data_IF_900152949773
#
_entry.id   IF_900152949773
#
_cell.length_a   1.000
_cell.length_b   1.000
_cell.length_c   1.000
_cell.angle_alpha   90.00
_cell.angle_beta   90.00
_cell.angle_gamma   90.00
#
_symmetry.space_group_name_H-M   'P 1'
#
loop_
_entity.id
_entity.type
_entity.pdbx_description
1 polymer ?
#
# COMPACT_ATOMS: atom_id res chain seq x y z
N UNK A 1 35.93 25.85 -5.05
CA UNK A 1 35.79 24.77 -6.01
C UNK A 1 35.17 24.01 -5.08
N UNK A 2 33.79 23.32 -5.36
CA UNK A 2 33.19 22.46 -4.79
C UNK A 2 33.80 21.01 -5.12
N UNK A 3 33.48 20.14 -3.89
CA UNK A 3 34.02 18.95 -3.83
C UNK A 3 33.32 18.25 -5.27
N UNK A 4 33.72 17.48 -6.02
CA UNK A 4 32.96 16.29 -6.95
C UNK A 4 31.83 15.62 -6.47
N UNK A 5 31.30 15.25 -6.66
CA UNK A 5 30.17 14.18 -6.23
C UNK A 5 30.77 12.95 -6.18
N UNK A 6 29.92 12.12 -5.17
CA UNK A 6 30.64 10.97 -4.97
C UNK A 6 29.50 10.40 -4.45
N UNK A 7 29.11 9.06 -5.36
CA UNK A 7 28.18 8.72 -5.18
C UNK A 7 28.44 7.19 -5.25
N UNK A 8 27.96 6.10 -3.92
CA UNK A 8 28.00 4.94 -4.49
C UNK A 8 26.67 4.34 -5.04
N UNK A 9 26.79 3.36 -6.00
CA UNK A 9 25.91 3.05 -6.66
C UNK A 9 25.21 1.96 -6.22
N UNK A 10 25.81 1.06 -5.60
CA UNK A 10 25.53 0.00 -4.65
C UNK A 10 24.37 0.21 -3.28
N UNK A 11 24.93 1.11 -2.59
CA UNK A 11 24.04 1.68 -1.36
C UNK A 11 22.90 2.54 -1.92
N UNK A 12 23.04 3.34 -3.09
CA UNK A 12 21.70 3.63 -4.21
C UNK A 12 20.70 2.48 -4.67
N UNK A 13 21.22 1.46 -5.20
CA UNK A 13 20.30 -0.06 -6.12
C UNK A 13 19.53 -0.35 -4.93
N UNK A 14 20.87 -0.57 -3.70
CA UNK A 14 20.02 -0.97 -2.13
C UNK A 14 18.81 -0.65 -1.70
N UNK A 15 18.85 0.87 -1.33
CA UNK A 15 17.81 1.94 -1.07
C UNK A 15 16.29 1.83 -2.05
N UNK A 16 16.68 1.98 -3.20
CA UNK A 16 15.69 1.70 -4.19
C UNK A 16 14.65 0.26 -3.84
N UNK A 17 15.99 -0.71 -3.99
CA UNK A 17 15.49 -2.36 -3.63
C UNK A 17 14.28 -2.64 -2.19
N UNK A 18 14.67 -1.62 -1.43
CA UNK A 18 13.72 -1.34 0.06
C UNK A 18 12.81 -0.44 -0.39
N UNK A 19 12.76 0.41 -1.15
CA UNK A 19 10.96 1.18 -1.11
C UNK A 19 10.59 0.41 -2.31
N UNK A 20 11.09 -0.55 -2.89
CA UNK A 20 10.07 -1.29 -3.71
C UNK A 20 9.80 -2.78 -3.18
N UNK A 21 10.62 -3.11 -2.21
CA UNK A 21 9.88 -4.54 -0.80
C UNK A 21 8.91 -3.37 -0.34
N UNK A 22 8.99 -2.18 0.26
CA UNK A 22 7.76 -1.90 0.74
C UNK A 22 6.36 -1.83 0.01
N UNK A 23 6.92 -1.53 -0.88
CA UNK A 23 5.37 -1.13 -1.78
C UNK A 23 4.61 -2.08 -1.86
N UNK A 24 5.78 -3.37 -2.40
CA UNK A 24 5.39 -4.91 -2.68
C UNK A 24 4.73 -5.30 -0.99
N UNK A 25 5.28 -5.02 -0.03
CA UNK A 25 4.22 -5.08 1.42
C UNK A 25 2.77 -4.82 1.30
N UNK A 26 2.51 -3.48 0.88
CA UNK A 26 1.99 -2.76 0.89
C UNK A 26 0.42 -3.58 -0.29
N UNK A 27 1.06 -4.00 -1.60
CA UNK A 27 0.48 -5.03 -2.25
C UNK A 27 -0.13 -5.84 -1.20
N UNK A 28 0.70 -6.86 -0.40
CA UNK A 28 0.05 -7.90 0.35
C UNK A 28 -1.06 -7.64 1.36
N UNK A 29 -1.23 -6.16 2.00
CA UNK A 29 -2.06 -5.63 2.85
C UNK A 29 -3.27 -5.30 2.00
N UNK A 30 -3.55 -4.63 0.63
CA UNK A 30 -4.89 -4.52 -0.14
C UNK A 30 -5.37 -6.52 -0.09
N UNK A 31 -4.47 -7.00 -0.46
CA UNK A 31 -4.83 -8.03 -0.57
C UNK A 31 -5.51 -9.06 0.53
N UNK A 32 -5.56 -8.80 1.51
CA UNK A 32 -5.52 -8.72 2.84
C UNK A 32 -7.23 -8.39 3.13
N UNK A 33 -7.36 -7.04 2.95
CA UNK A 33 -7.92 -6.15 3.12
C UNK A 33 -9.78 -6.48 2.42
N UNK A 34 -9.12 -6.45 1.16
CA UNK A 34 -10.13 -6.89 0.24
C UNK A 34 -10.84 -8.34 0.59
N UNK A 35 -9.76 -9.64 0.77
CA UNK A 35 -10.17 -10.71 1.08
C UNK A 35 -11.23 -10.91 2.55
N UNK A 36 -10.91 -9.96 3.61
CA UNK A 36 -11.77 -9.97 4.87
C UNK A 36 -12.84 -8.94 4.68
N UNK A 37 -13.23 -8.18 3.17
CA UNK A 37 -13.96 -6.92 3.12
C UNK A 37 -15.21 -7.96 2.08
N UNK A 38 -14.81 -9.22 1.41
CA UNK A 38 -15.64 -9.69 0.78
C UNK A 38 -16.22 -11.03 1.90
N UNK A 39 -16.07 -11.12 3.08
CA UNK A 39 -17.53 -11.77 4.26
C UNK A 39 -18.09 -10.61 4.49
N UNK A 40 -17.65 -9.06 4.42
CA UNK A 40 -18.90 -8.36 5.00
C UNK A 40 -19.62 -7.90 3.85
N UNK A 41 -19.97 -8.48 2.50
CA UNK A 41 -20.79 -8.64 1.59
C UNK A 41 -22.60 -8.08 2.07
N UNK A 42 -23.13 -6.75 1.69
CA UNK A 42 -24.25 -6.79 2.27
C UNK A 42 -24.84 -5.99 3.97
N UNK A 43 -23.66 -5.96 4.69
CA UNK A 43 -23.11 -5.43 5.73
C UNK A 43 -24.45 -4.04 6.08
N UNK A 44 -24.36 -3.52 5.48
CA UNK A 44 -25.29 -2.34 5.18
C UNK A 44 -27.00 -2.33 5.40
N UNK A 45 -26.97 -3.59 5.16
CA UNK A 45 -28.82 -3.57 5.09
C UNK A 45 -29.64 -3.48 3.84
N UNK A 46 -30.65 -3.50 3.23
CA UNK A 46 -31.38 -3.41 1.89
C UNK A 46 -32.98 -2.83 2.59
N UNK A 47 -32.65 -1.79 3.92
CA UNK A 47 -33.35 -0.65 4.67
C UNK A 47 -33.30 0.24 4.00
N UNK A 48 -34.43 1.41 3.47
CA UNK A 48 -33.92 2.94 2.84
C UNK A 48 -32.54 3.37 3.68
N UNK A 49 -32.41 3.48 5.27
CA UNK A 49 -31.19 3.72 5.51
C UNK A 49 -29.97 3.30 5.69
N UNK A 50 -29.79 1.98 5.19
CA UNK A 50 -29.02 1.05 4.94
C UNK A 50 -28.28 1.25 3.97
N UNK A 51 -29.03 0.96 2.42
CA UNK A 51 -29.10 1.63 1.67
C UNK A 51 -28.15 3.05 1.08
N UNK A 52 -28.58 4.08 1.41
CA UNK A 52 -27.82 5.71 1.67
C UNK A 52 -26.44 5.25 2.11
N UNK A 53 -26.14 4.87 3.58
CA UNK A 53 -25.34 4.76 4.15
C UNK A 53 -24.50 3.81 3.25
N UNK A 54 -24.86 2.49 2.98
CA UNK A 54 -23.84 1.62 2.02
C UNK A 54 -23.52 2.46 0.52
N UNK A 55 -24.23 2.78 -0.35
CA UNK A 55 -23.77 3.58 -1.03
C UNK A 55 -22.53 4.54 -0.89
N UNK A 56 -22.77 5.07 0.03
CA UNK A 56 -21.61 6.50 0.25
C UNK A 56 -20.29 5.30 1.10
N UNK A 57 -20.68 4.40 1.83
CA UNK A 57 -19.61 3.77 1.93
C UNK A 57 -19.01 3.07 0.73
N UNK A 58 -19.56 2.56 -0.13
CA UNK A 58 -18.97 1.88 -1.15
C UNK A 58 -17.96 2.11 -2.19
N UNK A 59 -18.79 3.94 -2.11
CA UNK A 59 -17.66 5.22 -3.00
C UNK A 59 -16.87 5.05 -2.41
N UNK A 60 -16.69 5.83 -1.18
CA UNK A 60 -15.48 6.05 -0.23
C UNK A 60 -14.44 4.21 -0.25
N UNK A 61 -14.93 3.54 -0.09
CA UNK A 61 -13.71 2.19 -0.02
C UNK A 61 -13.36 2.31 -1.22
N UNK A 62 -14.56 2.18 -2.31
CA UNK A 62 -13.45 1.84 -3.94
C UNK A 62 -12.59 3.40 -4.09
N UNK A 63 -12.62 4.52 -3.34
CA UNK A 63 -11.82 5.46 -3.45
C UNK A 63 -10.48 5.65 -3.03
N UNK A 64 -10.87 4.52 -2.08
CA UNK A 64 -9.59 4.42 -0.71
C UNK A 64 -8.99 3.38 -1.50
N UNK A 65 -9.57 2.30 -1.89
CA UNK A 65 -9.03 1.35 -2.42
C UNK A 65 -7.93 1.88 -3.68
N UNK A 66 -8.31 2.45 -4.87
CA UNK A 66 -7.49 3.36 -5.58
C UNK A 66 -6.68 3.95 -5.37
N UNK A 67 -6.63 5.07 -4.22
CA UNK A 67 -5.35 5.59 -3.41
C UNK A 67 -4.56 4.65 -3.19
N UNK A 68 -4.92 3.65 -2.10
CA UNK A 68 -4.07 2.55 -1.92
C UNK A 68 -2.96 1.93 -3.06
N UNK A 69 -3.72 1.58 -4.43
CA UNK A 69 -2.97 0.87 -5.11
C UNK A 69 -2.13 1.68 -5.77
N UNK A 70 -2.79 3.15 -6.29
CA UNK A 70 -1.52 4.27 -6.58
C UNK A 70 -0.16 4.53 -5.39
N UNK A 71 -0.60 4.36 -4.23
CA UNK A 71 0.79 4.51 -3.22
C UNK A 71 1.50 3.27 -3.71
N UNK A 72 1.09 2.25 -3.69
CA UNK A 72 1.75 0.87 -3.90
C UNK A 72 2.03 0.97 -5.01
N UNK A 73 1.70 0.98 -6.32
CA UNK A 73 2.43 1.33 -7.68
C UNK A 73 3.49 2.41 -7.76
N UNK A 74 3.47 3.57 -6.83
CA UNK A 74 3.84 4.51 -6.74
C UNK A 74 5.78 4.59 -6.42
N UNK A 75 5.13 3.81 -5.02
CA UNK A 75 6.79 3.25 -4.11
C UNK A 75 7.46 2.32 -5.46
N UNK A 76 6.94 1.45 -5.90
CA UNK A 76 7.50 0.48 -6.32
C UNK A 76 8.23 1.40 -7.78
N UNK A 77 7.46 2.06 -8.18
CA UNK A 77 8.18 3.09 -9.42
C UNK A 77 8.91 3.98 -9.10
N UNK A 78 9.12 4.75 -7.79
CA UNK A 78 10.15 5.07 -7.41
C UNK A 78 11.38 4.72 -7.16
N UNK A 79 11.27 3.66 -6.42
CA UNK A 79 12.14 2.74 -6.12
C UNK A 79 13.37 1.64 -7.21
N UNK A 80 11.99 1.57 -8.53
CA UNK A 80 13.04 1.35 -9.56
C UNK A 80 13.82 2.21 -9.90
N UNK A 81 13.25 3.80 -9.91
CA UNK A 81 13.82 4.85 -11.05
C UNK A 81 15.04 5.00 -9.78
N UNK A 82 15.30 4.89 -8.57
CA UNK A 82 16.43 4.80 -7.73
C UNK A 82 17.35 4.10 -8.75
N UNK A 83 16.79 2.82 -8.72
CA UNK A 83 17.66 1.56 -9.33
C UNK A 83 18.20 1.51 -10.46
N UNK A 84 17.51 2.25 -11.05
CA UNK A 84 18.12 2.38 -12.64
C UNK A 84 18.85 3.89 -12.85
N UNK A 85 18.57 4.80 -11.60
CA UNK A 85 19.95 5.95 -11.28
C UNK A 85 21.15 5.34 -11.05
N UNK A 86 21.13 4.38 -10.02
CA UNK A 86 22.76 3.49 -9.36
C UNK A 86 23.25 2.72 -10.76
N UNK A 87 22.47 2.08 -11.69
CA UNK A 87 22.40 1.72 -12.88
C UNK A 87 23.64 2.71 -13.60
N UNK A 88 22.70 3.81 -14.20
CA UNK A 88 23.64 4.46 -14.98
C UNK A 88 24.82 5.63 -14.22
N UNK A 89 24.74 5.65 -12.99
CA UNK A 89 26.03 5.84 -12.27
C UNK A 89 26.88 4.55 -12.36
N UNK A 90 26.90 3.39 -12.53
CA UNK A 90 27.73 2.45 -12.36
C UNK A 90 28.05 2.44 -13.78
N UNK A 91 27.19 2.52 -14.46
CA UNK A 91 27.65 2.82 -16.13
C UNK A 91 29.30 4.18 -16.44
N UNK A 92 28.68 4.64 -15.93
CA UNK A 92 29.67 5.82 -16.07
C UNK A 92 30.76 5.74 -15.57
N UNK A 93 31.14 4.86 -14.30
CA UNK A 93 32.11 4.77 -13.30
C UNK A 93 32.77 3.76 -14.46
N UNK A 94 32.07 2.46 -15.00
CA UNK A 94 33.00 1.50 -15.47
C UNK A 94 33.45 2.05 -17.26
N UNK A 95 32.38 2.78 -17.43
CA UNK A 95 33.21 3.67 -19.11
C UNK A 95 34.43 4.53 -18.93
N UNK A 96 34.16 5.36 -17.10
CA UNK A 96 35.57 6.23 -17.41
C UNK A 96 36.47 5.64 -16.59
N UNK A 97 36.13 4.17 -16.18
CA UNK A 97 37.60 3.30 -15.82
C UNK A 97 38.67 2.75 -17.01
N UNK A 98 39.73 3.60 -17.11
CA UNK A 98 40.49 3.23 -18.16
C UNK A 98 41.19 1.96 -18.18
N UNK A 99 41.37 1.33 -16.29
CA UNK A 99 41.59 -0.19 -16.48
C UNK A 99 40.70 -1.25 -16.79
N UNK A 100 39.02 -1.26 -16.84
CA UNK A 100 38.91 -1.99 -17.28
C UNK A 100 38.27 -2.84 -16.71
N UNK A 101 38.34 -2.68 -15.13
CA UNK A 101 38.42 -3.82 -14.42
C UNK A 101 36.83 -3.97 -13.66
N UNK A 102 36.72 -2.65 -13.84
CA UNK A 102 34.76 -2.52 -12.99
C UNK A 102 33.94 -3.01 -13.81
N UNK A 103 32.86 -3.98 -13.55
CA UNK A 103 31.60 -4.32 -14.05
C UNK A 103 30.86 -3.13 -13.92
N UNK A 104 29.36 -2.59 -14.49
CA UNK A 104 28.76 -2.35 -14.12
C UNK A 104 27.61 -3.20 -13.55
N UNK A 105 26.49 -2.60 -12.72
CA UNK A 105 25.40 -2.85 -12.49
C UNK A 105 24.30 -3.70 -13.06
N UNK A 106 23.97 -5.05 -12.65
CA UNK A 106 22.96 -5.37 -13.48
C UNK A 106 21.54 -4.39 -13.67
N UNK A 107 20.63 -4.95 -14.37
CA UNK A 107 19.46 -3.98 -14.93
C UNK A 107 18.52 -4.52 -13.84
N UNK A 108 17.82 -3.30 -13.16
CA UNK A 108 17.17 -3.89 -12.14
C UNK A 108 15.83 -4.03 -12.60
N UNK A 109 14.93 -5.38 -12.06
CA UNK A 109 13.92 -5.86 -12.11
C UNK A 109 12.51 -4.71 -12.19
N UNK A 110 11.78 -4.56 -13.69
CA UNK A 110 10.51 -3.99 -13.60
C UNK A 110 9.81 -4.88 -12.63
N UNK A 111 9.40 -3.78 -11.50
CA UNK A 111 8.02 -3.78 -10.82
C UNK A 111 7.00 -4.04 -11.22
N UNK A 112 6.17 -5.60 -11.13
CA UNK A 112 4.71 -5.73 -11.79
C UNK A 112 3.87 -4.69 -11.39
N UNK A 113 3.16 -3.94 -11.94
CA UNK A 113 2.04 -3.34 -11.64
C UNK A 113 0.96 -4.10 -11.16
N UNK A 114 -0.10 -3.56 -10.19
CA UNK A 114 -0.91 -3.98 -9.47
C UNK A 114 -2.51 -3.13 -9.84
N UNK A 115 -3.07 -4.20 -10.45
CA UNK A 115 -4.10 -3.40 -11.22
C UNK A 115 -5.76 -3.08 -10.18
N UNK A 116 -6.52 -2.58 -10.11
CA UNK A 116 -7.88 -2.22 -10.06
C UNK A 116 -8.42 -3.45 -9.28
N UNK A 117 -8.59 -2.93 -7.98
CA UNK A 117 -9.71 -4.56 -6.69
C UNK A 117 -10.35 -3.96 -7.07
N UNK A 118 -11.92 -4.83 -6.97
CA UNK A 118 -12.99 -4.37 -7.00
C UNK A 118 -13.25 -4.28 -5.30
N UNK A 119 -14.40 -3.42 -4.49
CA UNK A 119 -14.40 -3.72 -3.04
C UNK A 119 -15.98 -4.23 -3.22
N UNK A 120 -16.37 -5.51 -2.74
CA UNK A 120 -17.88 -5.93 -2.67
C UNK A 120 -18.90 -4.61 -1.96
N UNK A 121 -20.15 -5.09 -2.44
CA UNK A 121 -20.95 -4.02 -2.01
C UNK A 121 -21.10 -4.00 -0.64
N UNK A 122 -21.97 -3.36 0.15
CA UNK A 122 -21.91 -3.17 1.40
C UNK A 122 -23.79 -3.41 2.00
N UNK A 123 -24.28 -3.20 0.14
CA UNK A 123 -25.53 -2.49 0.26
C UNK A 123 -26.13 -4.33 -0.35
N UNK A 124 -27.26 -5.05 0.74
CA UNK A 124 -27.68 -6.31 0.24
C UNK A 124 -28.64 -6.64 1.67
N UNK A 125 -29.15 -7.53 1.62
CA UNK A 125 -29.99 -8.58 2.59
C UNK A 125 -29.33 -9.16 3.99
N UNK A 126 -29.29 -7.91 4.37
CA UNK A 126 -28.63 -8.47 5.94
C UNK A 126 -29.02 -9.00 6.49
N UNK A 127 -29.55 -8.61 8.28
CA UNK A 127 -30.31 -9.46 9.35
C UNK A 127 -31.90 -9.36 9.18
N UNK A 128 -32.28 -10.67 8.66
CA UNK A 128 -34.18 -10.79 8.75
C UNK A 128 -34.21 -10.46 9.88
N UNK A 129 -35.40 -9.85 9.24
CA UNK A 129 -36.58 -9.82 10.53
C UNK A 129 -36.86 -10.94 11.48
N UNK A 130 -37.32 -10.84 12.87
CA UNK A 130 -37.46 -12.09 13.72
C UNK A 130 -38.91 -12.62 13.41
N UNK A 131 -38.65 -13.81 13.74
CA UNK A 131 -40.47 -13.96 13.91
C UNK A 131 -41.32 -13.82 14.42
N UNK A 132 -42.99 -13.04 13.81
CA UNK A 132 -43.67 -12.47 14.24
C UNK A 132 -43.32 -10.93 13.87
N UNK A 133 -42.88 -10.24 13.39
CA UNK A 133 -42.34 -9.29 13.46
C UNK A 133 -43.49 -8.49 12.56
N UNK A 134 -43.83 -9.00 11.59
CA UNK A 134 -45.39 -8.49 10.36
C UNK A 134 -46.51 -8.28 11.37
N UNK A 135 -46.31 -8.92 12.73
CA UNK A 135 -47.90 -8.95 13.61
C UNK A 135 -47.55 -7.21 14.01
N UNK A 136 -46.25 -6.77 14.99
CA UNK A 136 -46.10 -5.70 15.37
C UNK A 136 -45.80 -4.89 14.72
N UNK A 137 -45.18 -5.05 13.61
CA UNK A 137 -44.70 -4.07 12.11
C UNK A 137 -45.96 -2.58 12.48
N UNK A 138 -47.19 -2.90 12.47
CA UNK A 138 -48.47 -1.91 12.12
C UNK A 138 -48.29 -1.35 13.45
N UNK A 139 -48.24 -2.20 14.75
CA UNK A 139 -48.39 -1.00 15.79
C UNK A 139 -47.41 -0.09 16.30
N UNK A 140 -46.37 0.01 16.03
CA UNK A 140 -44.68 0.77 16.10
C UNK A 140 -44.73 1.54 14.85
N UNK A 141 -44.95 1.65 13.80
CA UNK A 141 -45.12 2.28 12.43
C UNK A 141 -43.47 2.30 12.26
N UNK A 142 -42.60 1.31 12.90
CA UNK A 142 -41.16 1.31 12.24
C UNK A 142 -40.91 0.51 11.02
N UNK A 143 -39.90 0.31 10.31
CA UNK A 143 -39.24 -0.68 9.57
C UNK A 143 -38.17 -1.50 10.25
N UNK A 144 -38.12 -2.69 10.09
CA UNK A 144 -36.63 -3.75 10.28
C UNK A 144 -35.67 -3.57 10.07
N UNK A 145 -34.72 -3.04 10.65
CA UNK A 145 -33.28 -2.65 10.38
C UNK A 145 -32.75 -3.82 9.90
N UNK A 146 -32.31 -4.03 8.54
CA UNK A 146 -31.60 -5.10 8.12
C UNK A 146 -30.35 -4.68 8.00
N UNK A 147 -29.01 -4.14 8.70
CA UNK A 147 -27.79 -3.86 8.68
C UNK A 147 -27.40 -4.74 9.96
N UNK A 148 -26.00 -5.62 9.32
CA UNK A 148 -25.53 -6.52 10.28
C UNK A 148 -24.22 -6.26 10.93
N UNK A 149 -24.58 -5.71 12.06
CA UNK A 149 -23.99 -5.24 13.02
C UNK A 149 -22.64 -5.55 13.08
N UNK A 150 -22.16 -6.81 13.15
CA UNK A 150 -21.15 -7.74 13.49
C UNK A 150 -20.40 -7.74 12.44
N UNK A 151 -20.76 -7.85 10.97
CA UNK A 151 -20.18 -7.64 9.44
C UNK A 151 -19.45 -5.99 9.10
N UNK A 152 -20.20 -5.23 9.78
CA UNK A 152 -19.99 -4.25 10.29
C UNK A 152 -19.25 -3.76 10.88
N UNK A 153 -18.50 -4.40 12.25
CA UNK A 153 -17.60 -4.17 13.00
C UNK A 153 -16.21 -5.06 12.49
N UNK A 154 -16.48 -5.89 11.66
CA UNK A 154 -15.32 -6.97 11.35
C UNK A 154 -14.89 -5.78 9.74
N UNK A 155 -15.39 -5.40 8.90
CA UNK A 155 -15.35 -4.41 8.39
C UNK A 155 -14.35 -3.30 8.97
N UNK A 156 -14.95 -2.42 10.19
CA UNK A 156 -14.20 -1.33 10.91
C UNK A 156 -13.08 -2.16 11.24
N UNK A 157 -12.66 -2.57 11.08
CA UNK A 157 -11.42 -3.84 12.15
C UNK A 157 -10.51 -3.67 10.55
N UNK A 158 -11.32 -4.33 9.52
CA UNK A 158 -10.27 -5.06 8.56
C UNK A 158 -9.48 -3.50 8.12
N UNK A 159 -10.39 -2.59 7.49
CA UNK A 159 -9.65 -0.73 7.89
C UNK A 159 -8.88 -0.48 8.57
N UNK A 160 -9.26 -0.53 9.56
CA UNK A 160 -8.23 -0.16 10.98
C UNK A 160 -6.96 -1.09 11.15
N UNK A 161 -6.90 -2.22 10.70
CA UNK A 161 -6.21 -2.83 10.51
C UNK A 161 -4.96 -2.26 9.34
N UNK A 162 -5.69 -2.08 7.97
CA UNK A 162 -5.13 -2.16 6.66
C UNK A 162 -4.13 -0.59 6.99
N UNK A 163 -5.10 0.44 7.38
CA UNK A 163 -4.47 1.44 7.86
C UNK A 163 -3.20 1.71 8.79
N UNK A 164 -3.34 0.94 10.21
CA UNK A 164 -2.17 0.83 10.58
C UNK A 164 -0.76 0.44 9.78
N UNK A 165 -1.10 -1.00 9.11
CA UNK A 165 -0.12 -1.10 8.20
C UNK A 165 0.54 0.15 7.17
N UNK A 166 -0.03 0.33 6.89
CA UNK A 166 0.21 1.62 5.84
C UNK A 166 1.04 2.53 7.06
N UNK A 167 0.55 2.89 7.66
CA UNK A 167 1.38 3.93 9.04
C UNK A 167 2.58 3.59 9.09
N UNK A 168 2.59 2.05 9.23
CA UNK A 168 3.84 1.44 9.79
C UNK A 168 5.03 1.63 8.80
N UNK A 169 4.66 1.23 7.47
CA UNK A 169 5.38 1.46 6.18
C UNK A 169 5.86 2.47 6.20
N UNK A 170 5.02 3.78 6.49
CA UNK A 170 5.72 4.79 6.36
C UNK A 170 6.41 5.02 7.33
N UNK A 171 6.18 4.47 8.88
CA UNK A 171 7.47 4.63 9.92
C UNK A 171 8.73 4.12 9.35
N UNK A 172 8.56 3.08 8.76
CA UNK A 172 9.83 2.02 8.39
C UNK A 172 10.85 2.52 6.83
N UNK A 173 9.96 3.40 5.98
CA UNK A 173 10.59 3.95 5.11
C UNK A 173 11.24 5.38 5.35
N UNK A 174 10.74 6.22 6.72
CA UNK A 174 11.53 7.43 7.45
C UNK A 174 12.27 6.97 8.33
N UNK A 175 12.19 5.98 9.18
CA UNK A 175 12.61 5.69 10.11
C UNK A 175 13.73 4.80 10.46
N UNK A 176 14.54 4.33 8.83
CA UNK A 176 15.69 4.32 8.80
C UNK A 176 16.78 5.36 8.55
N UNK A 177 17.05 6.31 9.78
CA UNK A 177 18.15 7.62 9.91
C UNK A 177 18.77 7.57 8.85
N UNK A 178 19.21 8.13 7.69
CA UNK A 178 19.80 8.07 6.91
C UNK A 178 21.24 8.83 7.82
N UNK A 179 21.93 7.52 8.19
CA UNK A 179 22.94 7.91 9.02
C UNK A 179 24.34 8.49 7.75
N UNK A 180 24.35 10.12 8.08
CA UNK A 180 25.58 10.40 7.17
C UNK A 180 26.46 9.65 7.19
N UNK A 181 26.73 9.73 5.75
CA UNK A 181 27.94 8.75 5.21
C UNK A 181 29.22 9.76 6.46
N UNK A 182 29.85 8.89 7.28
CA UNK A 182 30.89 9.19 7.93
C UNK A 182 32.23 9.13 6.78
N UNK A 183 32.80 10.98 6.66
CA UNK A 183 33.77 11.40 5.59
C UNK A 183 35.07 10.38 6.30
N UNK A 184 35.62 9.74 7.03
CA UNK A 184 36.78 9.21 7.46
C UNK A 184 36.91 7.95 6.97
N UNK A 185 36.69 7.55 5.68
CA UNK A 185 37.71 5.61 5.43
C UNK A 185 38.08 5.70 4.07
N UNK A 186 39.14 7.02 4.10
CA UNK A 186 40.31 7.13 3.49
C UNK A 186 41.31 7.37 3.42
N UNK A 187 41.89 7.37 4.88
CA UNK A 187 42.98 7.33 5.32
C UNK A 187 44.00 6.89 5.75
N UNK A 188 44.83 6.15 4.83
CA UNK A 188 45.86 4.82 5.16
C UNK A 188 45.74 4.24 4.02
N UNK A 189 46.30 3.86 2.67
CA UNK A 189 47.85 4.27 2.86
C UNK A 189 48.07 4.48 0.78
N UNK A 190 49.28 4.63 1.06
CA UNK A 190 50.42 4.82 0.14
C UNK A 190 51.47 5.99 0.08
N UNK A 191 52.65 5.60 -0.33
CA UNK A 191 53.59 4.48 0.26
C UNK A 191 54.14 4.72 1.24
#
# INVERSE_FOLDING_TARGET
>A
MAPPLVVDPAALDKAGSEVVTAGEGLGSVISTLIATLSGCSGMAGDDPAGIEVGHTYDNSAAKLVQAMLATRNGLCGVGFGVRMSALNYSLAEAHSNVSGHDGALSTPAVPGPMSSVSVPSSVGSGIGAPAGWGWVAPYIGMIWPTADSGKLRAAAAAWTAAGTQFGLAEIMGTGARWEPFAPNRFQKAQP
#
